data_IF_357452527494
#
_entry.id   IF_357452527494
#
_cell.length_a   1.000
_cell.length_b   1.000
_cell.length_c   1.000
_cell.angle_alpha   90.00
_cell.angle_beta   90.00
_cell.angle_gamma   90.00
#
_symmetry.space_group_name_H-M   'P 1'
#
loop_
_entity.id
_entity.type
_entity.pdbx_description
1 polymer ?
#
# COMPACT_ATOMS: atom_id res chain seq x y z
N UNK A 1 6.97 2.59 6.39
CA UNK A 1 7.76 4.18 6.73
C UNK A 1 7.30 4.78 4.86
N UNK A 2 7.42 3.61 3.77
CA UNK A 2 7.72 3.76 2.15
C UNK A 2 6.30 4.67 1.88
N UNK A 3 4.99 3.67 2.15
CA UNK A 3 3.54 4.74 1.90
C UNK A 3 3.50 5.97 2.41
N UNK A 4 4.03 6.60 3.27
CA UNK A 4 3.63 8.20 3.61
C UNK A 4 4.55 8.87 2.63
N UNK A 5 5.56 8.46 2.73
CA UNK A 5 6.12 9.18 1.39
C UNK A 5 5.90 9.56 0.19
N UNK A 6 5.32 8.16 -0.57
CA UNK A 6 5.00 7.31 -1.65
C UNK A 6 3.50 8.81 -1.88
N UNK A 7 2.44 8.91 -0.72
CA UNK A 7 1.41 9.68 -0.79
C UNK A 7 2.09 11.30 -1.26
N UNK A 8 2.57 11.91 -0.12
CA UNK A 8 3.16 12.74 -0.29
C UNK A 8 3.85 13.39 -1.99
N UNK A 9 4.66 12.30 -2.58
CA UNK A 9 5.81 12.30 -3.86
C UNK A 9 4.18 12.32 -4.64
N UNK A 10 3.33 11.67 -4.41
CA UNK A 10 1.69 11.39 -5.75
C UNK A 10 1.76 12.70 -6.02
N UNK A 11 1.46 13.29 -4.66
CA UNK A 11 0.25 14.36 -4.45
C UNK A 11 1.38 15.70 -5.26
N UNK A 12 2.62 15.79 -4.89
CA UNK A 12 3.28 17.29 -5.28
C UNK A 12 3.30 16.68 -6.57
N UNK A 13 3.81 15.40 -7.53
CA UNK A 13 3.74 15.27 -8.65
C UNK A 13 2.43 15.53 -9.21
N UNK A 14 1.33 15.31 -9.11
CA UNK A 14 -0.06 15.62 -9.22
C UNK A 14 -0.07 16.90 -10.21
N UNK A 15 0.00 17.84 -8.78
CA UNK A 15 0.08 19.41 -8.99
C UNK A 15 1.50 19.72 -9.39
N UNK A 16 2.25 18.95 -9.73
CA UNK A 16 3.49 19.95 -10.74
C UNK A 16 3.39 19.46 -12.34
N UNK A 17 3.18 18.35 -12.34
CA UNK A 17 2.17 18.10 -13.69
C UNK A 17 1.17 18.40 -14.29
N UNK A 18 0.29 19.07 -13.02
CA UNK A 18 -1.19 19.58 -13.56
C UNK A 18 -1.65 17.96 -14.15
N UNK A 19 -1.20 17.12 -13.93
CA UNK A 19 -2.06 15.62 -13.98
C UNK A 19 -2.67 15.14 -13.43
N UNK A 20 -3.94 14.41 -13.62
CA UNK A 20 -4.99 13.74 -12.44
C UNK A 20 -4.39 11.87 -13.23
N UNK A 21 -3.14 11.66 -14.25
CA UNK A 21 -3.34 10.20 -14.55
C UNK A 21 -1.93 9.90 -13.63
N UNK A 22 -2.02 10.77 -12.26
CA UNK A 22 -0.67 10.51 -11.40
C UNK A 22 -1.66 8.88 -10.54
N UNK A 23 -1.01 7.66 -9.81
CA UNK A 23 -1.85 6.59 -9.97
C UNK A 23 -0.84 6.38 -8.27
N UNK A 24 -1.57 6.31 -7.46
CA UNK A 24 -0.86 5.79 -6.09
C UNK A 24 -1.13 4.11 -5.78
N UNK A 25 -0.62 3.20 -4.95
CA UNK A 25 -0.90 2.58 -4.35
C UNK A 25 0.23 2.25 -3.13
N UNK A 26 -0.53 1.82 -1.76
CA UNK A 26 0.70 1.84 -0.88
C UNK A 26 0.23 0.53 -0.02
N UNK A 27 1.43 -0.26 0.54
CA UNK A 27 1.17 -0.82 1.57
C UNK A 27 1.28 -0.61 2.96
N UNK A 28 0.54 -1.04 4.24
CA UNK A 28 0.30 -0.56 5.31
C UNK A 28 0.69 0.82 5.46
N UNK A 29 0.27 1.59 4.82
CA UNK A 29 0.52 3.16 5.10
C UNK A 29 -0.68 3.84 6.37
N UNK A 30 0.32 4.42 7.04
CA UNK A 30 -0.26 5.31 8.03
C UNK A 30 -0.79 6.33 7.76
N UNK A 31 -1.80 6.90 8.72
CA UNK A 31 -2.20 8.31 8.52
C UNK A 31 -1.18 9.56 8.22
N UNK A 32 -1.08 10.47 7.11
CA UNK A 32 -0.27 11.28 6.87
C UNK A 32 -0.48 12.85 7.22
N UNK A 33 -2.29 12.91 7.33
CA UNK A 33 -2.29 14.05 7.64
C UNK A 33 -4.15 14.05 8.20
N UNK A 34 -4.42 15.84 8.23
CA UNK A 34 -5.79 15.75 8.37
C UNK A 34 -6.92 15.48 7.74
N UNK A 35 -8.20 15.41 8.09
CA UNK A 35 -9.45 15.83 6.78
C UNK A 35 -9.25 16.60 5.61
N UNK A 36 -9.18 17.67 6.22
CA UNK A 36 -8.20 18.85 5.02
C UNK A 36 -7.15 18.27 4.05
N UNK A 37 -6.25 17.82 4.22
CA UNK A 37 -5.26 17.03 3.32
C UNK A 37 -6.24 15.90 3.11
N UNK A 38 -6.70 14.71 3.60
CA UNK A 38 -7.28 13.78 3.30
C UNK A 38 -8.43 14.21 2.18
N UNK A 39 -8.92 15.13 1.98
CA UNK A 39 -10.12 15.56 0.92
C UNK A 39 -9.26 16.64 -0.32
N UNK A 40 -8.52 17.18 0.22
CA UNK A 40 -7.44 17.59 -0.72
C UNK A 40 -6.51 16.86 -1.97
N UNK A 41 -5.98 15.93 -1.30
CA UNK A 41 -5.51 14.71 -1.67
C UNK A 41 -6.58 13.72 -2.76
N UNK A 42 -7.99 13.25 -2.38
CA UNK A 42 -8.14 12.62 -2.92
C UNK A 42 -9.37 13.47 -4.42
N UNK A 43 -9.02 14.93 -4.28
CA UNK A 43 -9.02 15.32 -5.75
C UNK A 43 -8.20 15.59 -6.47
N UNK A 44 -6.91 15.67 -5.77
CA UNK A 44 -5.47 15.97 -6.86
C UNK A 44 -4.83 14.57 -7.44
N UNK A 45 -5.31 13.46 -6.49
CA UNK A 45 -4.69 12.27 -6.79
C UNK A 45 -6.00 11.28 -6.59
N UNK A 46 -7.03 10.81 -7.47
CA UNK A 46 -8.28 10.31 -7.19
C UNK A 46 -8.17 8.56 -7.74
N UNK A 47 -7.40 8.58 -7.89
CA UNK A 47 -6.78 6.90 -8.78
C UNK A 47 -5.76 6.48 -7.19
N UNK A 48 -6.39 6.53 -6.48
CA UNK A 48 -5.45 5.83 -5.51
C UNK A 48 -5.85 4.86 -4.53
N UNK A 49 -5.51 3.60 -4.04
CA UNK A 49 -5.50 2.44 -3.30
C UNK A 49 -4.41 2.77 -2.39
N UNK A 50 -4.84 2.31 -0.78
CA UNK A 50 -4.28 2.09 0.44
C UNK A 50 -4.60 0.68 0.39
N UNK A 51 -3.57 -0.67 0.48
CA UNK A 51 -3.53 -2.17 1.09
C UNK A 51 -3.34 -2.27 2.21
N UNK A 52 -4.73 -2.51 3.19
CA UNK A 52 -4.32 -2.85 5.05
C UNK A 52 -4.71 -4.14 5.03
N UNK A 53 -3.26 -4.80 5.18
CA UNK A 53 -3.39 -6.24 5.64
C UNK A 53 -3.74 -6.92 7.22
N UNK A 54 -4.95 -7.69 7.09
CA UNK A 54 -4.97 -8.65 8.51
C UNK A 54 -5.19 -7.26 9.65
N UNK A 55 -4.56 -7.65 10.95
CA UNK A 55 -4.40 -6.43 12.04
C UNK A 55 -3.45 -5.68 12.03
N UNK A 56 -2.82 -5.38 10.50
CA UNK A 56 -1.76 -4.39 11.02
C UNK A 56 -1.75 -2.92 11.88
N UNK A 57 -0.99 -2.90 12.31
CA UNK A 57 -1.31 -1.69 13.42
C UNK A 57 -0.68 -0.32 12.80
N UNK A 58 -0.26 -0.20 11.40
CA UNK A 58 1.18 0.72 10.92
C UNK A 58 -0.02 2.09 10.71
N UNK A 59 -1.18 1.12 9.46
CA UNK A 59 -2.60 2.35 8.98
C UNK A 59 -3.18 2.84 10.25
N UNK A 60 -3.01 2.18 11.48
CA UNK A 60 -3.79 2.50 12.51
C UNK A 60 -3.58 3.74 13.36
N UNK A 61 -1.88 4.48 13.26
CA UNK A 61 -0.90 5.17 13.62
C UNK A 61 -1.40 6.80 12.73
N UNK A 62 -1.03 7.36 13.13
CA UNK A 62 -1.65 8.27 14.36
C UNK A 62 -2.82 7.75 14.67
N UNK A 63 -3.60 7.82 15.94
CA UNK A 63 -4.37 7.34 16.05
C UNK A 63 -5.72 8.34 15.48
N UNK A 64 -6.78 7.71 14.89
CA UNK A 64 -8.57 8.20 14.63
C UNK A 64 -9.15 8.65 16.19
N UNK A 65 -9.35 9.63 16.44
CA UNK A 65 -10.66 9.56 17.72
C UNK A 65 -11.95 10.49 16.66
N UNK A 66 -12.83 8.97 16.56
CA UNK A 66 -14.08 9.82 16.17
C UNK A 66 -14.84 10.92 16.54
N UNK A 67 -14.68 10.94 17.72
CA UNK A 67 -15.40 11.89 18.59
C UNK A 67 -14.43 13.74 18.48
N UNK A 68 -13.03 13.37 18.21
CA UNK A 68 -12.71 14.56 16.92
C UNK A 68 -12.22 14.96 15.89
N UNK A 69 -13.04 14.32 15.35
CA UNK A 69 -12.66 14.07 13.70
C UNK A 69 -12.10 15.04 12.97
N UNK A 70 -12.28 15.78 13.48
CA UNK A 70 -11.86 17.48 12.18
C UNK A 70 -10.14 17.64 13.35
N UNK A 71 -9.91 17.45 14.45
CA UNK A 71 -8.68 17.58 14.66
C UNK A 71 -8.14 16.35 14.59
N UNK A 72 -8.41 15.17 14.19
CA UNK A 72 -7.28 13.84 14.22
C UNK A 72 -7.16 13.88 13.16
N UNK A 73 -5.90 13.38 12.38
CA UNK A 73 -5.32 12.56 11.45
C UNK A 73 -6.71 11.74 10.18
N UNK A 74 -6.46 11.97 9.33
CA UNK A 74 -7.04 11.30 8.55
C UNK A 74 -6.48 10.09 6.97
N UNK A 75 -6.77 9.52 7.06
CA UNK A 75 -6.66 8.70 5.56
C UNK A 75 -7.41 9.18 4.23
N UNK A 76 -7.12 9.28 3.27
CA UNK A 76 -7.67 9.50 2.05
C UNK A 76 -7.85 7.94 1.51
N UNK A 77 -9.15 8.03 0.96
CA UNK A 77 -9.75 6.48 -0.31
C UNK A 77 -8.84 6.77 -1.02
N UNK A 78 -8.56 5.52 -1.55
CA UNK A 78 -9.72 4.07 -1.44
C UNK A 78 -9.00 2.99 -0.56
N UNK A 79 -9.56 2.54 0.44
CA UNK A 79 -8.51 1.62 1.49
C UNK A 79 -9.43 0.16 0.48
N UNK A 80 -8.41 -0.91 0.31
CA UNK A 80 -8.85 -2.50 0.17
C UNK A 80 -7.88 -3.08 1.70
N UNK A 81 -9.01 -3.93 2.45
CA UNK A 81 -8.67 -4.32 3.54
C UNK A 81 -8.36 -5.91 3.10
N UNK A 82 -7.61 -6.50 3.40
CA UNK A 82 -7.17 -7.77 3.25
C UNK A 82 -6.92 -8.91 3.95
N UNK A 83 -7.98 -9.61 4.12
CA UNK A 83 -7.58 -11.14 5.36
C UNK A 83 -7.73 -12.06 5.03
N UNK A 84 -6.29 -12.90 5.10
CA UNK A 84 -5.91 -13.85 5.15
C UNK A 84 -6.04 -14.89 5.93
N UNK A 85 -7.56 -15.45 6.11
CA UNK A 85 -7.87 -16.31 7.09
C UNK A 85 -8.42 -17.33 6.23
N UNK A 86 -7.34 -18.63 6.62
CA UNK A 86 -7.63 -20.47 6.65
C UNK A 86 -7.51 -20.40 5.25
N UNK A 87 -6.26 -20.18 4.88
CA UNK A 87 -6.20 -20.22 3.46
C UNK A 87 -6.58 -19.50 2.11
N UNK A 88 -7.56 -18.78 2.73
CA UNK A 88 -8.69 -17.89 2.39
C UNK A 88 -7.94 -16.65 2.00
N UNK A 89 -7.51 -15.76 0.87
CA UNK A 89 -7.48 -14.23 1.24
C UNK A 89 -8.67 -13.79 0.78
N UNK A 90 -9.58 -13.00 1.71
CA UNK A 90 -10.46 -11.96 1.52
C UNK A 90 -10.14 -10.63 1.02
N UNK A 91 -10.78 -10.26 0.25
CA UNK A 91 -10.76 -8.88 -0.09
C UNK A 91 -11.55 -7.62 0.21
N UNK A 92 -11.52 -7.19 1.01
CA UNK A 92 -13.14 -6.45 0.83
C UNK A 92 -12.80 -4.70 0.55
N UNK A 93 -13.59 -4.20 0.03
CA UNK A 93 -13.04 -2.40 -1.21
C UNK A 93 -13.87 -1.65 0.06
N UNK A 94 -13.03 -1.23 0.32
CA UNK A 94 -13.85 -0.18 1.67
C UNK A 94 -14.13 1.28 2.12
N UNK A 95 -15.22 2.19 1.77
CA UNK A 95 -15.63 3.27 1.25
C UNK A 95 -14.74 4.61 0.87
N UNK A 96 -15.64 5.08 0.64
CA UNK A 96 -14.74 6.59 -0.10
C UNK A 96 -14.59 7.65 1.09
N UNK A 97 -15.31 7.31 2.43
CA UNK A 97 -14.52 8.02 3.32
C UNK A 97 -13.31 8.25 3.91
N UNK A 98 -12.60 7.16 3.44
CA UNK A 98 -11.06 7.12 3.78
C UNK A 98 -11.61 6.60 5.52
N UNK A 99 -11.85 6.39 6.39
CA UNK A 99 -12.12 6.34 7.56
C UNK A 99 -13.38 4.94 7.97
N UNK A 100 -13.67 4.24 6.63
CA UNK A 100 -14.58 3.49 6.45
C UNK A 100 -14.67 2.50 8.10
N UNK A 101 -16.17 2.56 8.54
CA UNK A 101 -16.31 1.40 9.98
C UNK A 101 -16.28 -0.07 10.04
N UNK A 102 -16.38 -0.16 8.54
CA UNK A 102 -16.83 -1.86 8.44
C UNK A 102 -15.33 -2.72 8.14
N UNK A 103 -14.32 -1.79 7.52
CA UNK A 103 -12.95 -2.33 7.52
C UNK A 103 -12.28 -2.44 8.30
N UNK A 104 -10.60 -2.36 8.24
CA UNK A 104 -9.64 -2.28 9.21
C UNK A 104 -9.90 -1.19 10.59
N UNK A 105 -10.39 -0.12 10.54
CA UNK A 105 -10.67 0.54 11.40
C UNK A 105 -11.88 -0.17 12.71
N UNK A 106 -12.87 -1.53 11.67
CA UNK A 106 -13.07 -2.60 13.07
C UNK A 106 -12.66 -2.81 14.67
N UNK A 107 -11.49 -2.82 14.00
CA UNK A 107 -10.39 -3.93 14.71
C UNK A 107 -10.43 -3.09 16.21
N UNK A 108 -10.32 -3.62 16.93
CA UNK A 108 -9.79 -3.36 18.69
C UNK A 108 -8.30 -3.27 18.32
N UNK A 109 -7.71 -2.10 19.06
CA UNK A 109 -6.34 -1.70 19.25
C UNK A 109 -5.41 -3.09 20.04
N UNK A 110 -6.68 -3.49 20.84
CA UNK A 110 -6.00 -4.77 21.81
C UNK A 110 -5.46 -6.02 20.77
N UNK A 111 -6.51 -6.24 19.35
CA UNK A 111 -6.03 -7.23 18.41
C UNK A 111 -4.88 -6.89 17.48
N UNK A 112 -4.29 -5.86 16.94
CA UNK A 112 -3.61 -5.27 16.58
C UNK A 112 -1.90 -5.75 16.45
N UNK A 113 -1.74 -6.35 15.10
CA UNK A 113 -0.19 -6.49 15.36
C UNK A 113 0.54 -6.08 14.36
N UNK A 114 1.98 -5.79 14.75
CA UNK A 114 2.46 -5.27 13.76
C UNK A 114 3.45 -6.45 12.69
N UNK A 115 2.89 -7.90 13.01
CA UNK A 115 3.96 -8.82 12.39
C UNK A 115 2.97 -8.72 10.55
N UNK A 116 1.70 -8.43 11.07
CA UNK A 116 0.28 -8.51 9.49
C UNK A 116 1.23 -7.24 8.85
N UNK A 117 2.22 -6.08 9.04
CA UNK A 117 2.62 -5.13 8.47
C UNK A 117 3.81 -5.91 7.44
N UNK A 118 4.26 -7.03 7.61
CA UNK A 118 5.42 -7.42 7.08
C UNK A 118 4.89 -8.50 6.09
N UNK A 119 4.03 -8.59 5.68
CA UNK A 119 3.47 -9.77 4.44
C UNK A 119 2.05 -9.11 3.73
N UNK A 120 2.61 -8.70 2.79
CA UNK A 120 1.10 -8.28 1.19
C UNK A 120 1.18 -9.11 0.46
N UNK A 121 -0.17 -9.62 0.20
CA UNK A 121 -0.59 -10.48 -1.09
C UNK A 121 0.32 -11.89 -0.93
N UNK A 122 1.08 -12.43 0.04
CA UNK A 122 1.69 -13.27 0.01
C UNK A 122 3.05 -12.83 -0.59
N UNK A 123 3.76 -11.68 -0.27
CA UNK A 123 4.83 -11.67 -0.25
C UNK A 123 5.77 -10.88 1.03
N UNK A 124 6.30 -10.83 1.02
CA UNK A 124 7.77 -10.24 2.23
C UNK A 124 8.19 -9.37 1.98
N UNK A 125 7.82 -8.33 2.60
CA UNK A 125 8.33 -6.90 2.90
C UNK A 125 9.19 -6.48 3.53
N UNK A 126 9.47 -7.23 4.67
CA UNK A 126 10.41 -6.98 5.26
C UNK A 126 11.74 -6.30 4.71
N UNK A 127 12.19 -5.74 5.33
CA UNK A 127 13.95 -5.39 5.07
C UNK A 127 14.75 -6.10 5.20
N UNK A 128 15.12 -7.10 4.42
CA UNK A 128 16.41 -7.92 4.33
C UNK A 128 17.77 -7.54 4.32
N UNK A 129 18.45 -8.33 4.61
CA UNK A 129 20.38 -7.98 4.29
C UNK A 129 20.31 -7.02 2.65
N UNK A 130 21.21 -5.79 2.53
CA UNK A 130 21.18 -5.47 1.71
C UNK A 130 22.01 -5.94 0.51
N UNK A 131 21.76 -6.97 0.38
CA UNK A 131 22.34 -8.47 -0.85
C UNK A 131 21.39 -9.18 -1.48
N UNK A 132 20.11 -9.32 -0.43
CA UNK A 132 19.53 -9.88 -1.32
C UNK A 132 17.79 -8.91 -1.95
N UNK A 133 18.38 -7.98 -2.57
CA UNK A 133 17.37 -7.05 -3.44
C UNK A 133 16.93 -7.99 -4.60
N UNK A 134 15.61 -8.67 -4.41
CA UNK A 134 15.14 -9.65 -5.71
C UNK A 134 13.35 -8.78 -5.99
N UNK A 135 13.28 -8.66 -7.35
CA UNK A 135 11.78 -7.91 -7.86
C UNK A 135 10.99 -9.00 -7.70
N UNK A 136 10.11 -9.31 -6.37
CA UNK A 136 8.97 -10.48 -6.89
C UNK A 136 7.70 -9.93 -7.25
N UNK A 137 7.43 -10.44 -8.27
CA UNK A 137 6.44 -10.18 -9.12
C UNK A 137 5.26 -11.69 -8.43
N UNK A 138 4.51 -11.61 -7.39
CA UNK A 138 3.86 -12.37 -7.38
C UNK A 138 2.94 -12.82 -8.12
N UNK A 139 2.06 -13.63 -8.01
CA UNK A 139 1.22 -13.86 -8.94
C UNK A 139 -0.60 -12.89 -8.21
N UNK A 140 -0.40 -13.32 -7.16
CA UNK A 140 -1.16 -12.24 -6.58
C UNK A 140 -1.13 -10.67 -7.23
N UNK A 141 -0.01 -10.56 -7.00
CA UNK A 141 0.25 -8.64 -7.53
C UNK A 141 -0.06 -8.87 -9.09
N UNK A 142 -0.25 -9.70 -10.21
CA UNK A 142 -0.89 -10.16 -11.41
C UNK A 142 -2.41 -10.01 -11.36
N UNK A 143 -2.80 -10.91 -10.33
CA UNK A 143 -4.93 -10.64 -10.40
C UNK A 143 -4.77 -9.65 -9.51
N UNK A 144 -4.30 -9.14 -9.09
CA UNK A 144 -4.85 -7.70 -8.28
C UNK A 144 -4.41 -6.75 -8.91
N UNK A 145 -3.84 -6.54 -9.76
CA UNK A 145 -3.31 -5.78 -11.05
C UNK A 145 -4.13 -5.67 -12.10
N UNK A 146 -4.77 -7.18 -12.36
CA UNK A 146 -6.42 -7.13 -13.47
C UNK A 146 -7.31 -7.06 -12.77
N UNK A 147 -7.41 -6.91 -11.23
CA UNK A 147 -9.16 -6.96 -10.86
C UNK A 147 -8.48 -5.17 -11.21
N UNK A 148 -7.66 -4.80 -10.50
CA UNK A 148 -7.61 -3.39 -10.62
C UNK A 148 -7.97 -2.32 -11.80
N UNK A 149 -7.31 -3.07 -12.60
CA UNK A 149 -7.62 -2.95 -14.33
C UNK A 149 -8.70 -2.31 -14.81
N UNK A 150 -9.78 -3.61 -14.02
CA UNK A 150 -11.24 -3.98 -14.40
C UNK A 150 -12.06 -2.89 -13.96
N UNK A 151 -11.47 -2.71 -12.59
CA UNK A 151 -12.62 -1.91 -11.35
C UNK A 151 -12.39 -0.43 -11.13
N UNK A 152 -10.61 -0.45 -11.76
CA UNK A 152 -10.07 1.31 -11.67
C UNK A 152 -9.81 1.67 -12.81
N UNK A 153 -9.74 2.48 -13.94
CA UNK A 153 -9.12 2.87 -15.00
C UNK A 153 -7.74 2.88 -15.01
N UNK A 154 -7.21 1.89 -15.31
CA UNK A 154 -5.77 2.25 -14.81
C UNK A 154 -5.26 2.28 -16.36
N UNK A 155 -4.52 3.15 -16.55
CA UNK A 155 -4.42 3.57 -18.78
C UNK A 155 -3.56 2.70 -18.97
N UNK A 156 -3.45 1.48 -19.82
CA UNK A 156 -2.80 0.84 -19.96
C UNK A 156 -1.22 1.04 -20.77
N UNK A 157 -0.67 1.47 -20.08
CA UNK A 157 0.79 1.18 -20.27
C UNK A 157 1.55 0.19 -19.88
N UNK A 158 2.10 -0.92 -19.92
CA UNK A 158 3.02 -2.41 -20.09
C UNK A 158 4.48 -1.80 -19.71
N UNK A 159 4.43 -1.86 -18.93
CA UNK A 159 6.05 -2.06 -18.37
C UNK A 159 6.14 -3.21 -18.56
N UNK A 160 7.23 -3.57 -19.86
CA UNK A 160 7.69 -5.20 -19.49
C UNK A 160 8.76 -5.44 -18.66
N UNK A 161 8.64 -6.09 -17.80
CA UNK A 161 9.88 -6.90 -16.81
C UNK A 161 10.16 -7.90 -17.13
N UNK A 162 11.73 -7.81 -17.96
CA UNK A 162 12.26 -8.56 -18.41
C UNK A 162 12.68 -9.54 -17.05
N UNK A 163 12.66 -10.97 -16.55
CA UNK A 163 13.56 -11.13 -15.42
C UNK A 163 15.65 -11.49 -16.36
N UNK A 164 15.99 -10.83 -15.50
CA UNK A 164 18.00 -11.23 -16.27
C UNK A 164 18.01 -12.55 -15.05
N UNK A 165 18.09 -13.29 -15.10
CA UNK A 165 18.15 -14.84 -14.97
C UNK A 165 20.40 -14.35 -14.12
N UNK A 166 20.70 -14.88 -12.64
CA UNK A 166 22.16 -14.86 -12.11
C UNK A 166 23.08 -14.90 -13.07
N UNK A 167 24.05 -14.38 -13.19
CA UNK A 167 25.38 -14.27 -14.03
C UNK A 167 26.05 -14.96 -12.44
N UNK A 168 26.79 -16.52 -12.85
CA UNK A 168 27.02 -17.31 -11.48
C UNK A 168 28.23 -16.18 -11.28
N UNK A 169 28.57 -15.99 -9.56
CA UNK A 169 29.80 -15.00 -9.52
C UNK A 169 30.73 -16.34 -9.01
N UNK A 170 32.05 -16.49 -10.13
CA UNK A 170 33.09 -17.38 -9.69
C UNK A 170 33.96 -16.43 -8.37
N UNK A 171 33.89 -17.62 -7.39
CA UNK A 171 34.86 -17.74 -6.10
C UNK A 171 36.01 -17.49 -6.44
N UNK A 172 37.11 -16.70 -6.59
CA UNK A 172 38.55 -16.84 -6.66
C UNK A 172 39.01 -16.68 -5.40
N UNK A 173 39.27 -17.67 -4.50
CA UNK A 173 39.89 -18.34 -3.56
C UNK A 173 41.28 -18.57 -3.92
N UNK A 174 42.54 -17.99 -3.71
CA UNK A 174 44.28 -18.15 -3.43
C UNK A 174 44.75 -18.75 -3.97
N UNK A 175 45.40 -18.65 -4.62
CA UNK A 175 47.03 -18.89 -4.96
C UNK A 175 47.83 -18.11 -4.64
N UNK A 176 48.81 -18.16 -4.19
CA UNK A 176 50.25 -17.62 -4.24
C UNK A 176 51.13 -17.95 -5.53
#
# INVERSE_FOLDING_TARGET
MGGAMAAFCALDLAIKLRSDNVQLMTFGQPRVGNAVFASYFAKYVPNTIRLVHGHDIVPHLPPYFSFLSKLTYHHFPREVWIDDSDDNTTEQICDASGEDPNCCRCLSILSLSIQDHFTYLGVDMESDDWSTCRIITAQSVERLRKDLASNIIMTKHGVEVSIVENSMQTDWSSSI
#
